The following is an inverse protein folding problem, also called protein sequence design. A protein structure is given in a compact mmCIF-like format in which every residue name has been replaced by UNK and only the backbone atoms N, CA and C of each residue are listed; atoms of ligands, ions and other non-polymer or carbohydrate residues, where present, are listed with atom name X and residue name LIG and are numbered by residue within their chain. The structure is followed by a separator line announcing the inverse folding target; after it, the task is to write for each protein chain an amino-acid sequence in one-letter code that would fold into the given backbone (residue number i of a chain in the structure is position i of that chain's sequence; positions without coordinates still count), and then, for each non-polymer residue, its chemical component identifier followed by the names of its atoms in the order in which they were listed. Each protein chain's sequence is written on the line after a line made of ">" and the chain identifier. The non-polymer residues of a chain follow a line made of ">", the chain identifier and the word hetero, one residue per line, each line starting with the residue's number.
data_IF_699441892104
#
_entry.id   IF_699441892104
#
_cell.length_a   1.000
_cell.length_b   1.000
_cell.length_c   1.000
_cell.angle_alpha   90.00
_cell.angle_beta   90.00
_cell.angle_gamma   90.00
#
_symmetry.space_group_name_H-M   'P 1'
#
loop_
_entity.id
_entity.type
_entity.pdbx_description
1 polymer ?
#
# COMPACT_ATOMS: atom_id res chain seq x y z
N UNK A 1 17.39 -3.96 1.14
CA UNK A 1 16.03 -3.15 1.22
C UNK A 1 15.25 -3.32 0.43
N UNK A 2 15.00 -4.39 -0.09
CA UNK A 2 13.88 -5.12 -1.23
C UNK A 2 12.49 -5.36 -0.40
N UNK A 3 12.84 -5.91 0.43
CA UNK A 3 11.61 -6.66 1.12
C UNK A 3 10.75 -5.81 1.39
N UNK A 4 10.51 -4.99 1.50
CA UNK A 4 9.25 -3.64 2.61
C UNK A 4 8.34 -3.46 1.12
N UNK A 5 9.23 -3.20 0.19
CA UNK A 5 8.21 -2.74 -1.39
C UNK A 5 7.48 -3.96 -1.40
N UNK A 6 7.67 -5.28 -1.86
CA UNK A 6 6.79 -6.46 -2.33
C UNK A 6 5.82 -6.52 -0.95
N UNK A 7 5.70 -6.26 0.63
CA UNK A 7 4.89 -6.37 1.37
C UNK A 7 3.90 -5.02 1.25
N UNK A 8 4.18 -3.96 0.95
CA UNK A 8 3.52 -2.74 0.41
C UNK A 8 2.85 -2.72 -0.88
N UNK A 9 3.42 -3.39 -1.94
CA UNK A 9 2.28 -3.47 -3.15
C UNK A 9 1.75 -4.75 -2.80
N UNK A 10 1.66 -5.39 -2.48
CA UNK A 10 0.61 -6.86 -1.60
C UNK A 10 -0.24 -6.14 -1.09
N UNK A 11 0.16 -5.46 0.00
CA UNK A 11 -1.06 -4.60 1.20
C UNK A 11 -2.20 -3.58 0.24
N UNK A 12 -1.78 -2.77 -0.95
CA UNK A 12 -1.83 -1.73 -1.66
C UNK A 12 -3.07 -2.75 -2.85
N UNK A 13 -2.70 -3.84 -3.16
CA UNK A 13 -2.90 -5.04 -4.24
C UNK A 13 -4.64 -5.61 -3.39
N UNK A 14 -4.62 -5.97 -1.99
CA UNK A 14 -5.85 -5.78 -1.34
C UNK A 14 -6.68 -5.06 -0.65
N UNK A 15 -6.08 -3.23 -0.79
CA UNK A 15 -7.04 -2.65 0.32
C UNK A 15 -6.63 -3.06 1.54
N UNK A 16 -5.26 -2.97 2.38
CA UNK A 16 -5.13 -3.33 3.81
C UNK A 16 -4.97 -2.13 4.00
N UNK A 17 -5.45 -1.73 5.00
CA UNK A 17 -4.86 -0.67 5.89
C UNK A 17 -3.63 -0.51 6.17
N UNK A 18 -3.22 0.96 6.51
CA UNK A 18 -1.43 0.47 7.62
C UNK A 18 -1.83 -0.33 8.52
N UNK A 19 -2.67 0.02 9.28
CA UNK A 19 -2.88 -0.90 11.07
C UNK A 19 -2.95 -2.55 11.04
N UNK A 20 -3.58 -2.90 10.14
CA UNK A 20 -3.99 -4.14 9.61
C UNK A 20 -2.38 -4.46 9.01
N UNK A 21 -2.10 -4.17 7.88
CA UNK A 21 -0.59 -4.38 7.40
C UNK A 21 0.41 -4.61 8.31
N UNK A 22 0.59 -3.49 9.35
CA UNK A 22 1.67 -3.65 10.21
C UNK A 22 1.07 -4.70 11.45
N UNK A 23 0.23 -4.73 11.20
CA UNK A 23 0.22 -6.13 12.34
C UNK A 23 0.03 -7.56 12.21
N UNK A 24 -0.44 -7.94 10.46
CA UNK A 24 -0.08 -8.77 9.49
C UNK A 24 1.01 -8.93 9.50
N UNK A 25 2.38 -7.44 9.20
CA UNK A 25 3.80 -8.51 9.10
C UNK A 25 4.09 -8.23 10.23
N UNK A 26 4.00 -7.87 11.33
CA UNK A 26 5.02 -7.91 12.77
C UNK A 26 4.39 -9.88 13.15
N UNK A 27 3.24 -10.12 12.59
CA UNK A 27 3.18 -11.37 13.36
C UNK A 27 3.78 -12.21 12.26
N UNK A 28 3.85 -11.95 10.84
CA UNK A 28 4.11 -12.37 9.99
C UNK A 28 6.35 -12.83 10.51
N UNK A 29 6.65 -11.74 10.65
CA UNK A 29 8.08 -11.43 10.98
C UNK A 29 8.22 -12.29 12.64
N UNK A 30 7.26 -12.08 13.41
CA UNK A 30 7.59 -13.19 14.65
C UNK A 30 7.83 -14.58 14.27
N UNK A 31 6.56 -15.11 13.44
CA UNK A 31 6.27 -16.38 13.13
C UNK A 31 7.50 -17.08 12.70
N UNK A 32 8.49 -16.59 11.58
CA UNK A 32 9.71 -16.70 10.96
C UNK A 32 11.04 -16.56 11.62
N UNK A 33 10.90 -15.99 13.56
CA UNK A 33 11.89 -15.49 13.88
C UNK A 33 12.68 -14.55 13.55
N UNK A 34 12.77 -13.78 13.33
CA UNK A 34 12.86 -12.30 13.27
C UNK A 34 12.56 -11.64 14.12
N UNK A 35 11.52 -11.23 14.88
CA UNK A 35 10.97 -10.52 15.60
C UNK A 35 10.77 -11.77 16.93
N UNK A 36 11.19 -11.12 18.30
CA UNK A 36 10.99 -11.99 19.34
C UNK A 36 10.86 -10.87 20.29
N UNK A 37 10.27 -11.28 21.43
CA UNK A 37 9.62 -10.18 22.89
C UNK A 37 11.09 -9.30 23.49
N UNK A 38 12.02 -9.90 23.03
CA UNK A 38 13.45 -9.80 23.21
C UNK A 38 14.42 -8.93 22.55
N UNK A 39 13.64 -8.78 21.10
CA UNK A 39 14.10 -8.22 19.87
C UNK A 39 13.18 -7.93 19.70
N UNK A 40 12.72 -6.53 19.44
CA UNK A 40 12.01 -5.44 18.90
C UNK A 40 12.41 -4.37 17.42
N UNK A 41 13.84 -5.14 17.25
CA UNK A 41 14.14 -3.36 16.30
C UNK A 41 13.34 -3.79 15.12
N UNK A 42 12.88 -5.21 14.02
CA UNK A 42 12.25 -5.43 12.97
C UNK A 42 10.44 -5.36 13.43
N UNK A 43 10.39 -4.86 14.42
CA UNK A 43 8.64 -4.60 14.27
C UNK A 43 8.25 -3.72 13.15
N UNK A 44 7.06 -4.22 12.87
CA UNK A 44 6.45 -3.25 11.67
C UNK A 44 5.16 -2.25 12.20
N UNK A 45 5.80 -1.06 12.16
CA UNK A 45 4.13 -0.07 12.77
C UNK A 45 4.24 0.69 11.64
N UNK A 46 2.81 1.11 11.73
CA UNK A 46 1.84 2.04 10.94
C UNK A 46 2.62 2.99 10.17
N UNK A 47 3.43 3.62 10.72
CA UNK A 47 4.10 5.04 10.01
C UNK A 47 5.53 3.98 9.05
N UNK A 48 5.99 2.64 9.52
CA UNK A 48 6.95 1.64 8.43
C UNK A 48 5.94 1.70 7.41
N UNK A 49 4.73 1.49 7.49
CA UNK A 49 4.06 0.85 6.28
C UNK A 49 3.62 1.88 5.50
N UNK A 50 3.48 3.56 6.27
CA UNK A 50 2.60 4.31 5.10
C UNK A 50 3.70 5.06 5.06
N UNK A 51 5.23 5.34 5.31
CA UNK A 51 6.00 5.31 4.74
C UNK A 51 7.29 4.40 3.02
N UNK A 52 6.71 2.86 3.62
CA UNK A 52 6.68 1.99 2.68
C UNK A 52 6.18 2.17 1.03
N UNK A 53 4.69 2.80 1.71
CA UNK A 53 3.63 3.12 0.80
C UNK A 53 4.05 4.20 -0.13
N UNK A 54 4.41 5.43 0.19
CA UNK A 54 4.54 6.45 0.02
C UNK A 54 6.00 6.24 -1.16
N UNK A 55 7.36 6.02 -0.27
CA UNK A 55 8.17 5.45 -1.42
C UNK A 55 8.05 4.79 -2.19
N UNK A 56 7.27 3.64 -2.38
CA UNK A 56 6.69 2.80 -3.46
C UNK A 56 5.73 3.72 -4.23
N UNK A 57 5.04 4.49 -4.42
CA UNK A 57 4.33 4.99 -4.87
C UNK A 57 4.89 6.69 -5.76
N UNK A 58 5.92 7.29 -5.00
CA UNK A 58 7.15 7.72 -5.74
C UNK A 58 7.84 7.25 -6.44
N UNK A 59 8.59 6.28 -5.98
CA UNK A 59 9.40 4.77 -6.93
C UNK A 59 8.44 4.72 -8.42
N UNK A 60 7.37 4.49 -8.27
CA UNK A 60 6.72 4.09 -9.27
C UNK A 60 6.32 5.04 -10.14
N UNK A 61 5.52 6.33 -9.74
CA UNK A 61 5.43 7.53 -10.50
C UNK A 61 6.71 7.89 -11.09
N UNK A 62 7.30 8.06 -10.57
CA UNK A 62 9.48 8.51 -11.24
C UNK A 62 9.85 7.26 -12.34
N UNK A 63 9.42 5.91 -12.34
CA UNK A 63 9.18 5.17 -12.83
C UNK A 63 8.54 5.47 -14.61
N UNK A 64 7.48 5.34 -14.37
CA UNK A 64 5.99 5.49 -15.02
C UNK A 64 6.23 7.30 -15.88
N UNK A 65 6.69 8.14 -15.03
CA UNK A 65 7.09 9.35 -16.13
C UNK A 65 8.32 9.59 -16.90
N UNK A 66 9.23 8.54 -16.99
CA UNK A 66 10.27 8.47 -17.18
C UNK A 66 9.89 7.55 -18.09
N UNK A 67 9.37 6.37 -18.29
CA UNK A 67 9.42 4.79 -19.02
C UNK A 67 7.90 5.20 -20.12
N UNK A 68 6.78 6.17 -19.80
CA UNK A 68 6.13 6.47 -20.16
C UNK A 68 5.75 7.80 -20.68
N UNK A 69 5.20 8.37 -21.86
CA UNK A 69 4.57 9.45 -22.35
C UNK A 69 2.98 9.62 -21.50
N UNK A 70 2.74 10.74 -21.57
CA UNK A 70 1.17 10.60 -20.88
C UNK A 70 0.24 10.02 -21.44
N UNK A 71 -0.34 9.63 -23.16
CA UNK A 71 -0.49 8.74 -23.64
C UNK A 71 -0.73 7.16 -23.41
N UNK A 72 0.29 6.75 -23.05
CA UNK A 72 0.68 5.73 -23.01
C UNK A 72 0.60 4.49 -21.19
N UNK A 73 -0.31 5.36 -20.24
CA UNK A 73 -1.23 5.24 -18.78
C UNK A 73 -1.79 5.70 -19.00
N UNK A 74 -2.78 5.27 -18.63
CA UNK A 74 -4.38 5.30 -17.46
C UNK A 74 -4.65 5.20 -15.93
N UNK A 75 -5.13 6.63 -14.95
CA UNK A 75 -5.41 6.05 -14.10
C UNK A 75 -7.06 5.42 -14.20
N UNK A 76 -7.35 4.28 -13.06
CA UNK A 76 -8.76 3.67 -13.82
C UNK A 76 -9.11 3.61 -12.27
N UNK A 77 -10.45 3.60 -11.77
CA UNK A 77 -10.97 3.20 -10.90
C UNK A 77 -10.92 1.47 -11.00
N UNK A 78 -11.07 0.86 -10.13
CA UNK A 78 -11.12 -0.96 -9.84
C UNK A 78 -12.51 -1.34 -9.27
N UNK A 79 -13.56 -0.18 -9.03
CA UNK A 79 -14.56 -0.40 -8.68
C UNK A 79 -14.72 -0.58 -7.04
N UNK A 80 -13.74 -0.75 -6.29
CA UNK A 80 -13.14 -1.23 -5.19
C UNK A 80 -13.68 -0.03 -4.35
N UNK A 81 -14.19 0.16 -3.28
CA UNK A 81 -14.51 0.96 -2.29
C UNK A 81 -14.16 0.45 -1.18
N UNK A 82 -13.42 1.12 -0.08
CA UNK A 82 -13.08 0.57 0.74
C UNK A 82 -13.86 1.73 2.13
N UNK A 83 -14.95 1.42 3.32
CA UNK A 83 -15.52 1.86 4.24
C UNK A 83 -14.30 1.64 5.46
N UNK A 84 -13.82 2.67 6.25
CA UNK A 84 -13.05 2.25 7.13
C UNK A 84 -13.99 3.13 7.95
N UNK A 85 -14.03 2.53 9.69
CA UNK A 85 -15.09 3.60 10.50
C UNK A 85 -14.04 4.12 11.17
N UNK A 86 -13.80 5.49 11.23
CA UNK A 86 -12.72 6.40 12.20
C UNK A 86 -13.49 6.89 12.65
N UNK A 87 -12.88 7.42 14.27
CA UNK A 87 -12.98 8.05 15.69
C UNK A 87 -12.32 9.46 15.29
N UNK A 88 -13.63 10.22 14.96
CA UNK A 88 -12.66 11.84 15.22
C UNK A 88 -13.70 12.58 16.08
N UNK A 89 -13.18 13.36 16.72
CA UNK A 89 -13.70 14.10 18.00
C UNK A 89 -14.61 13.27 19.09
N UNK A 90 -14.91 12.23 19.13
CA UNK A 90 -15.77 11.22 19.99
C UNK A 90 -17.00 10.81 18.77
N UNK A 91 -16.59 11.10 17.46
CA UNK A 91 -17.94 10.94 16.93
C UNK A 91 -17.59 9.65 15.63
N UNK A 92 -18.77 8.47 15.54
CA UNK A 92 -18.29 7.59 14.50
C UNK A 92 -18.18 8.13 13.02
N UNK A 93 -16.84 7.99 12.39
CA UNK A 93 -16.93 8.43 10.71
C UNK A 93 -16.77 7.28 9.91
N UNK A 94 -17.64 7.28 8.81
CA UNK A 94 -17.29 6.35 8.21
C UNK A 94 -16.27 7.24 6.64
N UNK A 95 -15.54 6.94 6.40
CA UNK A 95 -14.34 7.07 5.62
C UNK A 95 -14.32 5.96 4.84
N UNK A 96 -14.42 6.62 3.20
CA UNK A 96 -14.74 5.82 1.86
C UNK A 96 -13.57 6.05 1.50
N UNK A 97 -12.45 5.24 1.31
CA UNK A 97 -11.22 5.06 0.12
C UNK A 97 -11.59 4.60 -0.77
N UNK A 98 -11.46 5.36 -2.12
CA UNK A 98 -11.25 4.52 -3.82
C UNK A 98 -10.21 3.79 -4.27
N UNK A 99 -10.30 2.87 -4.43
CA UNK A 99 -8.90 2.23 -4.97
C UNK A 99 -8.46 2.18 -6.39
N UNK A 100 -7.43 2.86 -6.43
CA UNK A 100 -7.23 3.53 -8.58
C UNK A 100 -5.88 2.59 -8.74
N UNK A 101 -6.12 1.72 -9.87
CA UNK A 101 -4.97 1.59 -10.39
C UNK A 101 -4.82 2.17 -11.68
N UNK A 102 -3.43 1.74 -11.79
CA UNK A 102 -2.36 2.72 -12.63
C UNK A 102 -2.23 1.41 -14.43
N UNK A 103 -2.51 1.65 -15.54
CA UNK A 103 -2.19 0.69 -16.33
C UNK A 103 -1.69 1.52 -17.27
N UNK A 104 -1.18 0.18 -17.93
CA UNK A 104 -0.49 1.03 -19.51
C UNK A 104 -1.39 0.80 -20.94
N UNK A 105 -1.19 1.60 -21.58
CA UNK A 105 -2.02 1.60 -22.70
C UNK A 105 -1.36 1.79 -23.99
N UNK A 106 -1.57 1.14 -25.28
CA UNK A 106 -3.04 0.77 -25.37
C UNK A 106 -2.63 -0.77 -25.20
N UNK A 107 -3.76 -1.76 -24.16
CA UNK A 107 -3.84 -3.12 -23.71
C UNK A 107 -3.82 -3.28 -22.39
N UNK A 108 -4.41 -2.55 -21.91
CA UNK A 108 -4.33 -2.18 -20.62
C UNK A 108 -4.11 -3.34 -19.36
N UNK A 109 -2.15 -3.18 -19.70
CA UNK A 109 -1.56 -3.81 -19.23
C UNK A 109 -1.48 -3.09 -17.49
N UNK A 110 -1.68 -4.52 -16.15
CA UNK A 110 -1.83 -4.05 -15.23
C UNK A 110 -0.16 -3.01 -14.58
N UNK A 111 0.03 -2.07 -14.27
CA UNK A 111 1.63 -1.21 -13.67
C UNK A 111 1.33 -1.56 -11.67
N UNK A 112 0.42 -1.25 -11.97
CA UNK A 112 0.24 -1.15 -10.23
C UNK A 112 -0.98 -0.29 -9.30
N UNK A 113 -1.08 0.07 -8.48
CA UNK A 113 -2.04 1.08 -7.72
C UNK A 113 -1.72 2.19 -7.27
N UNK A 114 -2.39 3.41 -7.43
CA UNK A 114 -2.29 4.73 -6.62
C UNK A 114 -3.47 4.78 -5.18
N UNK A 115 -3.03 4.29 -3.93
CA UNK A 115 -4.06 5.25 -2.73
C UNK A 115 -3.79 6.17 -1.83
#
# INVERSE_FOLDING_TARGET
>A
MKKVLAAVRSLDRFGISDRAGAAIVSTSLQDVGIISESNVLNVVDRNKIRRGRTKAITTLLSQVIKDYDHDQFGLYFDGRKDRTLSMEDNRRKVIIEEHVSLVKEPGSEYIGHVS
#
